data_IF_783321812568
#
_entry.id   IF_783321812568
#
_cell.length_a   1.000
_cell.length_b   1.000
_cell.length_c   1.000
_cell.angle_alpha   90.00
_cell.angle_beta   90.00
_cell.angle_gamma   90.00
#
_symmetry.space_group_name_H-M   'P 1'
#
loop_
_entity.id
_entity.type
_entity.pdbx_description
1 polymer ?
#
# COMPACT_ATOMS: atom_id res chain seq x y z
N UNK A 1 -2.27 -2.57 11.70
CA UNK A 1 -1.49 -1.79 11.82
C UNK A 1 -0.28 -1.45 12.28
N UNK A 2 0.72 -1.86 12.00
CA UNK A 2 2.76 -2.06 12.47
C UNK A 2 3.39 -1.04 11.70
N UNK A 3 2.55 0.01 10.63
CA UNK A 3 3.44 0.58 9.52
C UNK A 3 3.09 2.29 9.81
N UNK A 4 2.31 2.44 10.69
CA UNK A 4 2.31 4.11 10.89
C UNK A 4 3.14 5.16 11.29
N UNK A 5 4.47 4.46 11.88
CA UNK A 5 5.89 5.66 12.19
C UNK A 5 7.19 5.07 11.59
N UNK A 6 6.90 4.72 10.32
CA UNK A 6 8.34 4.33 9.71
C UNK A 6 8.34 5.08 8.15
N UNK A 7 9.59 5.54 8.31
CA UNK A 7 9.55 6.30 6.69
C UNK A 7 9.29 5.54 5.70
N UNK A 8 9.65 6.04 4.68
CA UNK A 8 9.48 4.84 3.24
C UNK A 8 10.74 3.38 2.99
N UNK A 9 11.93 4.27 3.55
CA UNK A 9 12.90 2.92 3.62
C UNK A 9 12.96 2.01 5.14
N UNK A 10 12.29 1.92 6.05
CA UNK A 10 12.43 1.44 6.81
C UNK A 10 10.76 0.41 6.89
N UNK A 11 9.42 0.48 6.10
CA UNK A 11 8.41 -0.03 5.52
C UNK A 11 9.32 -0.93 4.56
N UNK A 12 10.13 -0.75 3.48
CA UNK A 12 10.32 -1.38 2.65
C UNK A 12 11.56 -2.27 3.28
N UNK A 13 12.48 -1.85 4.15
CA UNK A 13 13.33 -3.03 5.07
C UNK A 13 12.81 -3.73 5.82
N UNK A 14 11.68 -3.51 6.44
CA UNK A 14 11.14 -4.79 7.44
C UNK A 14 10.61 -5.35 6.33
N UNK A 15 9.67 -4.90 5.20
CA UNK A 15 9.10 -6.04 4.53
C UNK A 15 9.93 -7.54 4.11
N UNK A 16 11.25 -6.81 3.76
CA UNK A 16 12.28 -7.74 2.86
C UNK A 16 12.81 -8.70 3.81
N UNK A 17 13.15 -8.18 5.26
CA UNK A 17 13.82 -8.92 6.21
C UNK A 17 12.33 -9.95 6.06
N UNK A 18 11.27 -9.77 6.60
CA UNK A 18 10.10 -10.70 6.78
C UNK A 18 9.96 -11.34 5.43
N UNK A 19 10.52 -11.11 4.19
CA UNK A 19 10.42 -11.89 2.95
C UNK A 19 8.78 -11.99 2.69
N UNK A 20 7.89 -11.47 2.71
CA UNK A 20 6.54 -10.62 2.49
C UNK A 20 6.10 -10.59 1.07
N UNK A 21 5.67 -11.72 0.49
CA UNK A 21 5.30 -11.17 -0.75
C UNK A 21 4.31 -10.09 -1.33
N UNK A 22 3.28 -9.65 -0.35
CA UNK A 22 2.52 -8.76 -0.43
C UNK A 22 2.62 -7.63 1.05
N UNK A 23 2.82 -6.30 0.75
CA UNK A 23 2.20 -5.57 1.87
C UNK A 23 1.13 -4.74 2.29
N UNK A 24 -0.17 -5.29 3.21
CA UNK A 24 -0.96 -4.50 3.34
C UNK A 24 -1.01 -3.66 3.85
N UNK A 25 -1.72 -1.86 3.25
CA UNK A 25 -2.37 -0.71 3.56
C UNK A 25 -1.10 -0.46 4.33
N UNK A 26 0.22 -0.42 4.39
CA UNK A 26 1.32 0.08 4.52
C UNK A 26 1.27 1.60 5.14
N UNK A 27 0.43 2.74 4.44
CA UNK A 27 0.38 4.04 5.24
C UNK A 27 -0.85 4.28 4.99
N UNK A 28 -1.09 5.14 5.34
CA UNK A 28 -2.95 6.24 5.80
C UNK A 28 -3.15 5.90 3.72
N UNK A 29 -4.57 5.27 4.35
CA UNK A 29 -5.14 5.12 2.89
C UNK A 29 -5.70 6.15 1.84
N UNK A 30 -5.80 7.59 2.16
CA UNK A 30 -5.95 8.50 1.46
C UNK A 30 -3.88 8.97 1.07
N UNK A 31 -2.91 8.70 1.55
CA UNK A 31 -1.56 8.93 0.90
C UNK A 31 -1.41 8.60 -0.49
N UNK A 32 -2.39 8.86 -1.41
CA UNK A 32 -1.97 8.01 -2.86
C UNK A 32 -0.75 8.24 -3.26
N UNK A 33 -0.08 9.32 -2.91
CA UNK A 33 1.04 9.95 -3.51
C UNK A 33 2.43 8.46 -2.85
N UNK A 34 2.05 8.61 -1.54
CA UNK A 34 3.24 7.75 -0.56
C UNK A 34 2.88 6.03 -0.77
N UNK A 35 1.74 5.90 -1.22
CA UNK A 35 1.39 4.50 -2.10
C UNK A 35 1.83 4.28 -3.24
N UNK A 36 2.16 5.29 -4.22
CA UNK A 36 2.54 5.61 -5.61
C UNK A 36 4.31 5.23 -5.21
N UNK A 37 4.81 6.31 -4.40
CA UNK A 37 6.37 5.86 -4.08
C UNK A 37 6.71 4.98 -3.34
N UNK A 38 5.98 4.10 -2.44
CA UNK A 38 6.13 2.80 -1.73
C UNK A 38 6.34 1.58 -2.80
N UNK A 39 4.96 1.72 -4.26
CA UNK A 39 5.26 0.70 -4.68
C UNK A 39 6.11 0.65 -6.18
N UNK A 40 6.84 1.81 -6.31
CA UNK A 40 8.19 1.84 -7.47
C UNK A 40 9.30 1.73 -6.10
N UNK A 41 9.55 2.00 -5.02
CA UNK A 41 10.75 1.80 -3.98
C UNK A 41 11.04 -0.02 -3.88
N UNK A 42 9.88 -0.31 -3.70
CA UNK A 42 9.93 -2.07 -3.23
C UNK A 42 9.63 -2.93 -4.55
N UNK A 43 10.39 -3.19 -5.27
CA UNK A 43 10.41 -3.77 -6.66
C UNK A 43 10.25 -5.79 -6.43
N UNK A 44 10.35 -5.62 -4.89
CA UNK A 44 10.47 -6.97 -4.26
C UNK A 44 9.56 -7.80 -3.68
N UNK A 45 8.13 -7.35 -3.40
CA UNK A 45 7.21 -7.23 -2.95
C UNK A 45 5.83 -6.55 -3.83
N UNK A 46 4.67 -6.82 -3.43
CA UNK A 46 3.60 -5.94 -3.88
C UNK A 46 2.96 -5.36 -3.13
N UNK A 47 2.60 -4.16 -3.13
CA UNK A 47 1.52 -3.40 -2.65
C UNK A 47 0.03 -3.58 -2.62
N UNK A 48 -0.60 -3.96 -1.48
CA UNK A 48 -1.99 -4.63 -1.34
C UNK A 48 -2.57 -3.19 -0.65
N UNK A 49 -3.64 -2.58 -0.96
CA UNK A 49 -4.24 -1.37 -0.82
C UNK A 49 -5.63 -1.36 -0.77
N UNK A 50 -6.30 -0.48 -0.26
CA UNK A 50 -7.91 -0.16 -0.44
C UNK A 50 -8.81 -0.80 0.83
N UNK A 51 -8.37 -0.98 2.15
CA UNK A 51 -8.75 -1.13 2.96
C UNK A 51 -9.53 0.12 3.43
N UNK A 52 -11.07 0.03 3.61
CA UNK A 52 -11.83 0.82 4.32
C UNK A 52 -11.88 2.33 3.30
N UNK A 53 -11.28 1.86 1.82
CA UNK A 53 -12.04 2.81 1.02
C UNK A 53 -13.15 2.55 0.49
N UNK A 54 -14.00 3.40 0.01
CA UNK A 54 -15.46 3.04 -0.86
C UNK A 54 -15.48 2.83 -2.22
N UNK A 55 -16.42 2.71 -3.00
CA UNK A 55 -16.46 2.66 -4.31
C UNK A 55 -15.18 4.53 -4.97
N UNK A 56 -15.71 4.83 -4.50
CA UNK A 56 -15.24 6.42 -4.43
C UNK A 56 -13.60 6.41 -4.76
N UNK A 57 -12.99 6.06 -3.28
CA UNK A 57 -11.97 6.12 -2.65
C UNK A 57 -11.17 4.96 -3.66
N UNK A 58 -11.50 3.95 -3.90
CA UNK A 58 -10.86 3.21 -4.78
C UNK A 58 -10.67 3.55 -6.47
N UNK A 59 -11.42 4.34 -6.63
CA UNK A 59 -11.70 4.72 -8.66
C UNK A 59 -10.40 5.93 -8.14
N UNK A 60 -9.80 6.72 -6.57
CA UNK A 60 -8.81 7.67 -6.86
C UNK A 60 -7.54 7.03 -6.80
N UNK A 61 -7.59 6.00 -5.83
CA UNK A 61 -6.61 5.04 -5.63
C UNK A 61 -6.05 4.40 -7.16
N UNK A 62 -7.36 3.78 -7.81
CA UNK A 62 -6.63 3.71 -8.69
C UNK A 62 -5.89 4.37 -9.91
N UNK A 63 -6.21 5.45 -9.78
CA UNK A 63 -6.50 7.18 -10.99
C UNK A 63 -4.71 7.35 -10.39
N UNK A 64 -4.32 7.29 -9.13
CA UNK A 64 -3.14 7.56 -8.91
C UNK A 64 -1.98 6.69 -8.68
N UNK A 65 -2.47 5.37 -9.32
CA UNK A 65 -1.71 3.90 -9.34
C UNK A 65 -0.94 3.58 -7.79
N UNK A 66 -1.91 3.88 -7.12
CA UNK A 66 -1.58 3.67 -5.57
C UNK A 66 -1.55 2.28 -4.85
N UNK A 67 -1.68 1.08 -5.87
CA UNK A 67 -1.80 -0.39 -5.26
C UNK A 67 -1.04 -1.16 -6.85
N UNK A 68 -0.73 -2.64 -6.20
CA UNK A 68 -0.27 -3.74 -6.99
C UNK A 68 -1.64 -4.48 -7.09
N UNK A 69 -2.14 -4.30 -6.17
CA UNK A 69 -3.41 -4.89 -5.97
C UNK A 69 -4.10 -4.53 -4.83
N UNK A 70 -5.40 -4.19 -5.56
CA UNK A 70 -6.86 -3.76 -5.07
C UNK A 70 -8.38 -4.47 -3.76
N UNK A 71 -7.66 -3.98 -2.67
CA UNK A 71 -7.95 -4.78 -1.53
C UNK A 71 -9.60 -4.82 -1.96
N UNK A 72 -10.75 -5.30 -1.85
CA UNK A 72 -11.83 -5.34 -1.85
C UNK A 72 -12.62 -6.57 -1.10
N UNK A 73 -13.92 -5.91 -0.82
CA UNK A 73 -14.80 -6.64 0.45
C UNK A 73 -16.01 -6.95 -0.39
N UNK A 74 -17.01 -8.06 -0.04
CA UNK A 74 -18.43 -8.33 -0.72
C UNK A 74 -19.17 -7.14 -0.16
N UNK A 75 -19.58 -6.47 0.81
CA UNK A 75 -20.53 -5.47 0.97
C UNK A 75 -20.70 -3.97 0.37
#
# INVERSE_FOLDING_TARGET
MLFAKLGLSAIADEAREKRTRVVEDPILRHDFEGLRKLRHAVNWTRINSGEYLDLAGKLILLDNHGADILNVHGR
#
